data_IF_300841863727
#
_entry.id   IF_300841863727
#
_cell.length_a   1.000
_cell.length_b   1.000
_cell.length_c   1.000
_cell.angle_alpha   90.00
_cell.angle_beta   90.00
_cell.angle_gamma   90.00
#
_symmetry.space_group_name_H-M   'P 1'
#
loop_
_entity.id
_entity.type
_entity.pdbx_description
1 polymer ?
#
# COMPACT_ATOMS: atom_id res chain seq x y z
N UNK A 1 6.91 14.58 21.67
CA UNK A 1 8.32 15.09 21.24
C UNK A 1 8.66 15.08 23.02
N UNK A 2 8.47 15.62 23.63
CA UNK A 2 9.08 15.91 25.49
C UNK A 2 9.82 14.63 25.72
N UNK A 3 9.02 13.37 26.05
CA UNK A 3 8.98 12.23 26.44
C UNK A 3 10.61 11.52 25.33
N UNK A 4 10.25 11.90 24.36
CA UNK A 4 11.39 11.13 23.35
C UNK A 4 12.70 11.92 23.45
N UNK A 5 12.65 13.44 24.34
CA UNK A 5 13.79 13.86 24.27
C UNK A 5 14.75 13.41 26.17
N UNK A 6 13.71 13.05 26.95
CA UNK A 6 14.62 12.84 27.67
C UNK A 6 15.19 11.13 27.61
N UNK A 7 14.41 10.28 26.86
CA UNK A 7 14.47 8.94 26.71
C UNK A 7 16.06 8.67 25.85
N UNK A 8 16.53 10.10 25.06
CA UNK A 8 17.60 9.86 24.59
C UNK A 8 17.87 8.89 23.92
N UNK A 9 16.58 8.08 22.51
CA UNK A 9 16.87 6.61 22.04
C UNK A 9 18.25 6.97 21.13
N UNK A 10 18.87 5.65 21.02
CA UNK A 10 20.19 5.65 19.71
C UNK A 10 19.09 5.72 18.49
N UNK A 11 18.03 5.18 18.28
CA UNK A 11 17.33 5.36 17.39
C UNK A 11 15.72 4.10 17.13
N UNK A 12 14.26 4.97 16.76
CA UNK A 12 13.06 4.74 16.95
C UNK A 12 13.07 3.29 15.58
N UNK A 13 12.33 2.46 16.24
CA UNK A 13 11.74 1.32 15.27
C UNK A 13 10.12 2.03 15.60
N UNK A 14 9.76 2.60 13.66
CA UNK A 14 8.96 2.86 14.01
C UNK A 14 7.93 1.65 13.55
N UNK A 15 6.29 1.45 14.17
CA UNK A 15 5.45 0.19 13.91
C UNK A 15 4.02 0.83 14.30
N UNK A 16 4.28 1.85 13.92
CA UNK A 16 3.03 2.86 14.03
C UNK A 16 2.32 2.58 12.67
N UNK A 17 1.00 2.51 12.34
CA UNK A 17 0.44 2.32 11.26
C UNK A 17 -0.87 3.19 10.86
N UNK A 18 -1.16 3.74 9.47
CA UNK A 18 -1.85 4.56 9.47
C UNK A 18 -1.60 5.81 9.54
N UNK A 19 -2.97 6.35 9.62
CA UNK A 19 -2.82 8.60 9.94
C UNK A 19 -1.77 8.38 11.36
N UNK A 20 -0.77 9.69 10.69
CA UNK A 20 0.19 10.32 12.00
C UNK A 20 1.54 8.90 11.67
N UNK A 21 1.46 7.99 11.73
CA UNK A 21 2.60 6.79 12.03
C UNK A 21 3.17 6.43 10.41
N UNK A 22 2.38 6.57 9.20
CA UNK A 22 3.15 5.82 8.06
C UNK A 22 2.99 7.44 7.01
N UNK A 23 2.09 7.98 7.28
CA UNK A 23 1.69 9.23 6.24
C UNK A 23 2.82 10.45 6.32
N UNK A 24 4.01 10.36 7.11
CA UNK A 24 4.79 11.29 6.87
C UNK A 24 5.19 11.93 8.46
N UNK A 25 4.34 12.15 9.33
CA UNK A 25 3.71 13.11 10.14
C UNK A 25 4.54 12.34 11.81
N UNK A 26 5.14 11.35 11.80
CA UNK A 26 5.71 10.65 12.93
C UNK A 26 7.17 11.04 12.55
N UNK A 27 7.60 10.66 11.20
CA UNK A 27 8.59 10.59 10.47
C UNK A 27 9.47 12.13 10.74
N UNK A 28 8.62 12.96 10.41
CA UNK A 28 8.83 14.98 10.55
C UNK A 28 9.00 15.57 12.27
N UNK A 29 8.80 14.70 12.65
CA UNK A 29 8.65 15.07 14.38
C UNK A 29 10.49 14.16 14.37
N UNK A 30 11.21 12.77 13.95
CA UNK A 30 11.99 12.28 14.03
C UNK A 30 13.08 13.02 13.32
N UNK A 31 13.24 13.68 12.12
CA UNK A 31 13.82 14.04 11.10
C UNK A 31 14.34 15.56 12.66
N UNK A 32 13.71 16.49 12.65
CA UNK A 32 13.34 17.44 13.53
C UNK A 32 14.26 17.37 14.72
N UNK A 33 14.15 16.40 15.50
CA UNK A 33 14.13 15.85 16.61
C UNK A 33 16.18 15.13 16.18
N UNK A 34 16.46 15.06 15.10
CA UNK A 34 17.72 14.64 14.63
C UNK A 34 17.92 12.73 15.18
N UNK A 35 16.85 12.14 15.37
CA UNK A 35 16.41 10.76 15.72
C UNK A 35 16.83 9.95 15.16
N UNK A 36 17.77 9.03 14.36
CA UNK A 36 17.40 8.18 13.47
C UNK A 36 16.15 7.21 13.77
N UNK A 37 15.53 6.55 12.36
CA UNK A 37 14.10 6.06 12.54
C UNK A 37 14.35 5.03 11.20
N UNK A 38 13.37 4.08 11.15
CA UNK A 38 13.58 2.87 10.75
C UNK A 38 12.23 3.08 9.41
N UNK A 39 12.50 2.69 8.30
CA UNK A 39 11.62 2.33 6.78
C UNK A 39 11.73 3.91 6.67
N UNK A 40 10.57 4.33 5.24
CA UNK A 40 10.63 5.03 4.65
C UNK A 40 10.91 6.82 5.20
N UNK A 41 11.46 7.88 4.63
CA UNK A 41 11.39 9.10 4.93
C UNK A 41 9.86 9.74 4.68
N UNK A 42 9.92 11.35 5.45
CA UNK A 42 9.14 11.97 5.17
C UNK A 42 8.05 12.02 3.99
N UNK A 43 8.93 12.11 3.19
CA UNK A 43 8.17 12.35 1.70
C UNK A 43 7.91 11.69 1.04
N UNK A 44 8.69 10.21 1.05
CA UNK A 44 8.05 8.94 0.59
C UNK A 44 6.85 8.55 1.07
N UNK A 45 6.55 8.45 2.58
CA UNK A 45 5.55 8.22 3.22
C UNK A 45 4.71 9.16 3.11
N UNK A 46 4.29 10.01 3.04
CA UNK A 46 3.55 11.04 2.73
C UNK A 46 2.94 10.72 1.25
N UNK A 47 3.95 10.98 0.29
CA UNK A 47 3.95 9.94 -1.32
C UNK A 47 2.85 8.70 -1.34
N UNK A 48 3.17 8.12 -0.70
CA UNK A 48 2.96 6.50 -0.46
C UNK A 48 1.17 6.70 0.17
N UNK A 49 1.48 7.28 1.06
CA UNK A 49 -0.48 7.27 1.41
C UNK A 49 -1.06 8.00 0.92
N UNK A 50 -0.68 8.83 0.26
CA UNK A 50 -1.72 9.33 -1.25
C UNK A 50 -1.76 8.40 -2.33
N UNK A 51 -3.31 7.96 -2.36
CA UNK A 51 -3.34 7.38 -3.37
C UNK A 51 -3.28 8.30 -4.94
N UNK A 52 -3.28 9.59 -4.98
CA UNK A 52 -3.18 9.86 -6.32
C UNK A 52 -1.75 10.90 -6.50
N UNK A 53 -1.25 10.81 -5.82
CA UNK A 53 0.07 11.27 -5.38
C UNK A 53 1.10 9.97 -6.41
N UNK A 54 0.51 8.56 -5.52
CA UNK A 54 1.66 7.58 -5.87
C UNK A 54 1.31 7.12 -7.30
N UNK A 55 0.02 6.97 -7.99
CA UNK A 55 -0.53 7.21 -9.07
C UNK A 55 -0.08 7.64 -10.30
N UNK A 56 0.07 8.99 -9.42
CA UNK A 56 0.75 10.08 -10.71
C UNK A 56 2.26 9.49 -10.81
N UNK A 57 3.36 9.07 -10.03
CA UNK A 57 4.36 8.68 -10.13
C UNK A 57 4.50 7.24 -10.66
N UNK A 58 3.19 6.18 -10.37
CA UNK A 58 3.39 5.35 -10.88
C UNK A 58 3.16 5.28 -12.83
N UNK A 59 2.34 6.34 -12.71
CA UNK A 59 1.81 6.10 -14.04
C UNK A 59 3.21 6.61 -15.13
N UNK A 60 3.56 7.76 -14.65
CA UNK A 60 5.00 8.46 -15.10
C UNK A 60 5.99 7.69 -15.27
N UNK A 61 6.32 6.60 -14.13
CA UNK A 61 7.05 5.45 -14.27
C UNK A 61 6.78 4.44 -15.01
N UNK A 62 5.54 4.56 -15.97
CA UNK A 62 5.30 3.15 -16.71
C UNK A 62 4.80 2.16 -16.39
N UNK A 63 4.28 2.13 -14.91
CA UNK A 63 3.76 1.38 -14.28
C UNK A 63 2.56 1.20 -14.24
N UNK A 64 1.78 0.38 -14.44
CA UNK A 64 0.38 -0.01 -14.83
C UNK A 64 -0.68 -0.21 -13.21
N UNK A 65 -1.03 0.74 -13.60
CA UNK A 65 -2.25 1.18 -12.18
C UNK A 65 -3.70 1.41 -12.43
N UNK A 66 -4.75 1.01 -11.50
CA UNK A 66 -6.24 1.34 -12.24
C UNK A 66 -6.56 2.43 -12.47
N UNK A 67 -7.30 2.80 -14.33
CA UNK A 67 -7.74 3.77 -14.38
C UNK A 67 -8.67 4.60 -13.25
N UNK A 68 -8.38 5.54 -13.21
CA UNK A 68 -9.30 6.34 -12.22
C UNK A 68 -9.84 7.66 -12.30
N UNK A 69 -10.18 8.57 -11.74
CA UNK A 69 -10.76 9.66 -11.52
C UNK A 69 -10.85 10.01 -9.80
N UNK A 70 -10.80 11.83 -9.33
CA UNK A 70 -10.94 11.92 -8.17
C UNK A 70 -11.68 13.05 -8.20
N UNK A 71 -12.65 12.76 -6.96
CA UNK A 71 -13.61 13.36 -6.28
C UNK A 71 -13.07 14.33 -5.01
N UNK A 72 -12.68 15.75 -4.98
CA UNK A 72 -12.25 16.64 -4.37
C UNK A 72 -13.58 17.25 -3.68
N UNK A 73 -13.29 17.60 -2.36
CA UNK A 73 -14.71 18.08 -1.65
C UNK A 73 -15.16 19.54 -2.23
N UNK A 74 -16.75 19.32 -2.42
CA UNK A 74 -17.17 21.07 -3.17
C UNK A 74 -16.73 20.20 -4.80
N UNK A 75 -16.48 19.79 -4.96
CA UNK A 75 -16.49 19.49 -6.86
C UNK A 75 -17.40 19.50 -7.08
N UNK A 76 -18.11 20.22 -8.11
CA UNK A 76 -19.61 19.83 -9.51
C UNK A 76 -18.78 19.07 -10.32
N UNK A 77 -18.30 18.08 -10.18
CA UNK A 77 -18.19 17.24 -11.27
C UNK A 77 -19.20 16.36 -11.44
N UNK A 78 -19.70 16.05 -12.91
CA UNK A 78 -20.67 15.05 -13.08
C UNK A 78 -19.89 13.70 -13.07
N UNK A 79 -20.29 13.57 -12.31
CA UNK A 79 -19.41 11.31 -12.17
C UNK A 79 -20.02 10.62 -13.17
N UNK A 80 -20.95 10.93 -14.13
CA UNK A 80 -21.48 10.34 -15.26
C UNK A 80 -20.82 10.12 -16.37
N UNK A 81 -20.29 11.67 -16.19
CA UNK A 81 -19.12 12.10 -17.49
C UNK A 81 -17.82 11.55 -17.39
N UNK A 82 -17.74 12.11 -15.39
CA UNK A 82 -16.25 11.55 -15.79
C UNK A 82 -15.96 9.58 -15.61
N UNK A 83 -16.92 8.87 -15.89
CA UNK A 83 -16.84 7.43 -15.97
C UNK A 83 -16.63 7.35 -17.18
N UNK A 84 -17.38 8.36 -18.00
CA UNK A 84 -17.05 8.08 -19.49
C UNK A 84 -16.17 8.12 -19.94
N UNK A 85 -15.67 9.88 -19.67
CA UNK A 85 -14.37 10.26 -20.25
C UNK A 85 -13.03 9.81 -19.73
N UNK A 86 -12.97 8.71 -18.48
CA UNK A 86 -12.01 8.06 -18.00
C UNK A 86 -12.06 6.70 -18.67
N UNK A 87 -13.00 6.30 -19.52
CA UNK A 87 -13.69 4.41 -20.23
C UNK A 87 -13.88 4.21 -18.67
N UNK A 88 -14.39 4.07 -17.92
CA UNK A 88 -14.80 3.51 -16.70
C UNK A 88 -15.72 2.78 -16.63
N UNK A 89 -15.79 1.05 -16.43
CA UNK A 89 -16.66 0.57 -16.24
C UNK A 89 -16.93 -0.45 -15.17
N UNK A 90 -18.46 -0.78 -14.61
CA UNK A 90 -18.24 -1.48 -13.54
C UNK A 90 -18.18 -2.27 -13.81
N UNK A 91 -17.68 -3.39 -12.21
CA UNK A 91 -17.95 -2.47 -11.04
C UNK A 91 -16.59 -1.54 -10.81
N UNK A 92 -17.03 -0.22 -10.01
CA UNK A 92 -15.72 0.54 -9.55
C UNK A 92 -15.43 0.77 -8.29
N UNK A 93 -14.30 0.93 -7.86
CA UNK A 93 -13.71 1.15 -6.62
C UNK A 93 -14.08 2.53 -6.26
N UNK A 94 -14.59 2.73 -4.86
CA UNK A 94 -14.98 4.30 -3.97
C UNK A 94 -13.43 3.91 -2.77
N UNK A 95 -12.83 4.67 -2.93
CA UNK A 95 -11.57 5.12 -1.59
C UNK A 95 -11.76 6.29 -1.59
N UNK A 96 -11.28 6.52 -0.16
CA UNK A 96 -10.86 7.78 0.96
C UNK A 96 -9.08 7.72 0.30
N UNK A 97 -8.76 9.17 -0.55
CA UNK A 97 -7.43 9.03 -1.02
C UNK A 97 -6.34 8.85 0.20
N UNK A 98 -6.36 9.12 1.61
CA UNK A 98 -5.75 9.14 2.45
C UNK A 98 -5.81 8.45 3.38
N UNK A 99 -6.33 7.23 3.60
CA UNK A 99 -7.02 6.38 4.40
C UNK A 99 -6.12 4.92 4.27
N UNK A 100 -5.51 4.44 5.42
CA UNK A 100 -4.98 2.86 5.20
C UNK A 100 -5.84 1.71 5.11
N UNK A 101 -5.50 0.42 5.74
CA UNK A 101 -6.20 -0.47 5.96
C UNK A 101 -7.05 -1.06 5.19
N UNK A 102 -7.66 -0.36 4.02
CA UNK A 102 -8.95 -0.44 3.21
C UNK A 102 -10.11 0.05 3.98
N UNK A 103 -10.16 1.17 4.92
CA UNK A 103 -11.08 1.73 5.52
C UNK A 103 -11.82 2.86 4.40
N UNK A 104 -12.96 2.55 4.31
CA UNK A 104 -14.08 3.12 3.76
C UNK A 104 -13.68 3.04 2.20
N UNK A 105 -13.12 1.57 1.83
CA UNK A 105 -13.49 1.25 0.55
C UNK A 105 -14.44 0.29 0.44
N UNK A 106 -15.34 0.78 -0.79
CA UNK A 106 -16.28 0.03 -1.30
C UNK A 106 -16.08 -0.26 -2.77
N UNK A 107 -16.97 -1.75 -3.36
CA UNK A 107 -16.72 -2.08 -4.20
C UNK A 107 -18.10 -1.65 -4.58
N UNK A 108 -18.68 -1.18 -5.95
CA UNK A 108 -19.63 -0.41 -6.67
C UNK A 108 -20.05 -1.38 -7.78
N UNK A 109 -21.01 -1.92 -7.73
CA UNK A 109 -21.38 -3.09 -8.80
C UNK A 109 -22.35 -2.13 -9.66
N UNK A 110 -23.27 -0.68 -9.63
CA UNK A 110 -23.72 -0.16 -10.37
C UNK A 110 -23.50 1.16 -10.00
N UNK A 111 -24.43 2.11 -11.06
CA UNK A 111 -24.27 3.56 -11.00
C UNK A 111 -24.97 4.15 -9.34
N UNK A 112 -26.24 3.25 -9.24
CA UNK A 112 -26.67 4.11 -7.95
C UNK A 112 -26.25 3.42 -6.44
N UNK A 113 -25.41 2.56 -6.67
CA UNK A 113 -24.93 1.81 -5.35
C UNK A 113 -23.73 3.05 -5.01
N UNK A 114 -22.98 3.64 -6.48
CA UNK A 114 -21.73 4.48 -6.20
C UNK A 114 -22.40 5.92 -5.77
N UNK A 115 -23.45 6.32 -6.46
CA UNK A 115 -24.02 7.58 -5.92
C UNK A 115 -24.12 7.74 -4.33
N UNK A 116 -24.84 6.31 -4.42
CA UNK A 116 -25.32 6.07 -2.52
C UNK A 116 -24.08 6.07 -1.75
N UNK A 117 -23.37 5.42 -1.77
CA UNK A 117 -21.61 5.30 -1.43
C UNK A 117 -21.09 6.57 -1.08
N UNK A 118 -20.91 7.57 -2.22
CA UNK A 118 -20.25 8.95 -2.22
C UNK A 118 -21.18 9.91 -1.56
N UNK A 119 -22.70 9.98 -1.67
CA UNK A 119 -23.44 10.73 -0.71
C UNK A 119 -23.39 10.72 0.55
N UNK A 120 -23.25 9.20 1.69
CA UNK A 120 -23.05 8.80 2.74
C UNK A 120 -21.19 8.73 3.24
N UNK A 121 -20.68 9.17 2.75
CA UNK A 121 -18.68 9.89 3.05
C UNK A 121 -18.66 11.04 2.52
N UNK A 122 -19.21 11.86 2.83
CA UNK A 122 -18.94 13.24 2.71
C UNK A 122 -17.60 13.72 3.41
N UNK A 123 -17.51 13.22 5.12
CA UNK A 123 -16.40 12.92 6.02
C UNK A 123 -14.86 12.99 4.91
N UNK A 124 -15.12 12.42 3.86
CA UNK A 124 -13.79 11.90 2.75
C UNK A 124 -14.00 13.29 1.95
N UNK A 125 -12.65 14.31 2.67
CA UNK A 125 -12.74 15.46 1.88
C UNK A 125 -12.63 15.29 0.19
N UNK A 126 -11.25 14.27 -0.01
CA UNK A 126 -10.79 13.68 -1.45
C UNK A 126 -11.03 12.10 -1.50
N UNK A 127 -11.73 11.78 -2.20
CA UNK A 127 -11.95 10.56 -2.47
C UNK A 127 -11.28 10.03 -3.94
N UNK A 128 -11.20 8.64 -4.48
CA UNK A 128 -10.83 8.11 -5.89
C UNK A 128 -11.73 7.07 -6.31
N UNK A 129 -12.16 7.29 -7.51
CA UNK A 129 -13.07 6.09 -7.72
C UNK A 129 -12.29 5.69 -8.89
N UNK A 130 -11.56 4.46 -8.80
CA UNK A 130 -11.35 3.47 -9.56
C UNK A 130 -11.54 2.49 -10.29
N UNK A 131 -10.94 2.00 -11.49
CA UNK A 131 -11.65 0.90 -12.36
C UNK A 131 -11.52 -0.75 -11.04
N UNK A 132 -12.35 -0.92 -11.01
CA UNK A 132 -12.05 -2.50 -10.36
C UNK A 132 -11.33 -3.85 -11.35
N UNK A 133 -10.25 -4.23 -11.02
CA UNK A 133 -9.45 -5.42 -11.70
C UNK A 133 -9.65 -6.19 -10.86
N UNK A 134 -10.31 -7.01 -11.21
CA UNK A 134 -10.39 -8.91 -10.79
C UNK A 134 -8.95 -9.88 -11.03
N UNK A 135 -9.18 -11.01 -10.47
CA UNK A 135 -7.90 -11.64 -10.51
C UNK A 135 -7.52 -11.97 -9.26
N UNK A 136 -5.85 -12.18 -9.44
CA UNK A 136 -5.31 -13.01 -8.12
C UNK A 136 -4.57 -11.91 -7.42
N UNK A 137 -4.86 -11.58 -6.02
CA UNK A 137 -3.88 -10.52 -5.39
C UNK A 137 -2.41 -10.75 -4.71
N UNK A 138 -1.36 -10.49 -5.42
CA UNK A 138 -0.31 -10.36 -5.47
C UNK A 138 -0.14 -9.46 -4.74
N UNK A 139 1.23 -9.84 -3.66
CA UNK A 139 2.03 -8.92 -2.77
C UNK A 139 3.63 -9.25 -2.68
N UNK A 140 4.05 -7.68 -2.84
CA UNK A 140 5.65 -8.22 -3.26
C UNK A 140 6.53 -7.49 -1.80
N UNK A 141 7.02 -8.09 -1.33
CA UNK A 141 8.32 -7.28 -0.36
C UNK A 141 9.63 -7.05 -0.89
N UNK A 142 9.90 -5.61 -0.96
CA UNK A 142 10.97 -5.21 -1.20
C UNK A 142 11.67 -4.88 0.02
N UNK A 143 13.11 -5.30 0.18
CA UNK A 143 13.90 -4.91 1.35
C UNK A 143 15.13 -4.38 1.00
N UNK A 144 15.29 -2.54 1.52
CA UNK A 144 16.56 -1.77 1.04
C UNK A 144 15.98 -2.10 -1.32
N UNK A 145 17.63 -2.39 -1.35
CA UNK A 145 17.27 -2.51 -3.06
C UNK A 145 16.61 -3.57 -3.64
N UNK A 146 16.41 -4.80 -2.56
CA UNK A 146 16.22 -6.08 -2.97
C UNK A 146 15.04 -6.28 -3.02
N UNK A 147 14.03 -6.95 -4.32
CA UNK A 147 12.82 -7.81 -3.50
C UNK A 147 13.37 -9.15 -3.32
N UNK A 148 12.05 -9.44 -2.13
CA UNK A 148 12.16 -10.54 -1.11
C UNK A 148 11.30 -11.60 -1.79
N UNK A 149 10.08 -11.52 -2.46
CA UNK A 149 9.40 -12.37 -2.57
C UNK A 149 8.00 -11.72 -3.36
N UNK A 150 7.28 -13.11 -3.55
CA UNK A 150 5.56 -12.63 -4.26
C UNK A 150 5.08 -13.57 -3.70
N UNK A 151 4.02 -12.75 -2.95
CA UNK A 151 2.50 -14.18 -2.21
C UNK A 151 1.53 -13.74 -2.94
N UNK A 152 0.67 -14.68 -3.09
CA UNK A 152 -0.49 -14.93 -3.65
C UNK A 152 -1.36 -14.98 -2.29
N UNK A 153 -2.75 -14.03 -2.15
CA UNK A 153 -4.03 -14.06 -1.31
C UNK A 153 -4.87 -14.57 -1.92
N UNK A 154 -5.72 -15.79 -1.66
CA UNK A 154 -7.02 -16.24 -1.75
C UNK A 154 -7.93 -16.14 -0.75
N UNK A 155 -8.46 -15.09 -0.32
CA UNK A 155 -9.70 -14.53 0.32
C UNK A 155 -10.76 -15.97 0.40
N UNK A 156 -11.51 -16.17 1.41
CA UNK A 156 -12.69 -17.39 1.26
C UNK A 156 -13.67 -16.43 0.79
N UNK A 157 -13.55 -15.05 0.87
CA UNK A 157 -14.19 -13.90 1.04
C UNK A 157 -14.23 -13.26 -0.22
N UNK A 158 -15.28 -12.83 -1.34
CA UNK A 158 -15.08 -11.98 -2.57
C UNK A 158 -14.46 -10.75 -2.72
N UNK A 159 -13.75 -10.33 -1.27
CA UNK A 159 -12.96 -8.84 -1.04
C UNK A 159 -11.98 -9.44 0.22
N UNK A 160 -10.75 -8.68 -0.19
CA UNK A 160 -9.90 -8.53 1.12
C UNK A 160 -9.93 -7.21 1.72
N UNK A 161 -10.98 -7.56 2.63
CA UNK A 161 -11.07 -6.52 3.34
C UNK A 161 -10.41 -6.22 4.59
N UNK A 162 -10.66 -5.53 5.93
CA UNK A 162 -9.99 -5.18 6.55
C UNK A 162 -10.06 -6.28 7.92
N UNK A 163 -11.20 -7.20 7.83
CA UNK A 163 -11.65 -8.56 8.29
C UNK A 163 -10.86 -9.72 7.80
N UNK A 164 -10.80 -9.43 6.68
CA UNK A 164 -9.82 -10.79 6.01
C UNK A 164 -8.22 -10.66 6.30
N UNK A 165 -8.26 -9.05 6.35
CA UNK A 165 -6.31 -9.14 6.96
C UNK A 165 -6.20 -9.07 8.28
N UNK A 166 -6.86 -9.49 9.05
CA UNK A 166 -6.51 -9.44 10.50
C UNK A 166 -6.96 -10.36 11.54
N UNK A 167 -8.20 -11.06 10.57
CA UNK A 167 -8.65 -11.84 11.99
C UNK A 167 -8.51 -13.38 11.05
N UNK A 168 -8.10 -14.33 12.44
CA UNK A 168 -8.19 -15.76 11.96
C UNK A 168 -9.11 -16.30 11.76
N UNK A 169 -10.20 -15.78 11.66
CA UNK A 169 -11.35 -17.03 11.02
C UNK A 169 -11.67 -16.36 9.79
N UNK A 170 -11.12 -15.54 8.92
CA UNK A 170 -11.48 -15.19 7.26
C UNK A 170 -10.50 -16.32 6.73
N UNK A 171 -9.73 -17.02 7.26
CA UNK A 171 -9.44 -18.40 6.38
C UNK A 171 -8.55 -17.83 4.82
N UNK A 172 -7.69 -16.42 5.30
CA UNK A 172 -7.50 -16.31 3.95
C UNK A 172 -5.95 -17.17 3.43
N UNK A 173 -6.09 -17.81 2.20
CA UNK A 173 -5.29 -18.81 2.03
C UNK A 173 -3.53 -17.93 1.55
N UNK A 174 -2.58 -18.15 2.07
CA UNK A 174 -1.15 -17.74 1.86
C UNK A 174 -0.55 -18.92 0.62
N UNK A 175 -0.10 -18.42 -0.46
CA UNK A 175 0.30 -18.99 -1.77
C UNK A 175 1.76 -18.37 -1.31
N UNK A 176 3.08 -18.83 -1.07
CA UNK A 176 4.38 -18.96 -1.61
C UNK A 176 5.27 -19.84 -2.13
N UNK A 177 6.03 -19.57 -3.32
CA UNK A 177 5.28 -18.71 -3.66
C UNK A 177 4.50 -18.50 -4.55
N UNK A 178 3.63 -17.03 -5.10
CA UNK A 178 2.77 -16.55 -5.50
C UNK A 178 2.59 -17.99 -6.76
N UNK A 179 1.01 -18.27 -7.12
CA UNK A 179 0.88 -19.13 -8.11
C UNK A 179 0.90 -18.57 -9.81
N UNK A 180 1.90 -17.87 -10.50
CA UNK A 180 2.21 -17.53 -11.31
C UNK A 180 3.58 -18.00 -12.06
N UNK A 181 3.39 -17.65 -13.06
CA UNK A 181 4.36 -18.33 -14.31
C UNK A 181 5.89 -18.12 -13.77
N UNK A 182 6.89 -18.50 -13.89
CA UNK A 182 8.58 -18.29 -13.13
C UNK A 182 8.57 -16.59 -13.94
N UNK A 183 8.41 -16.46 -15.49
CA UNK A 183 8.79 -14.94 -15.91
C UNK A 183 8.12 -13.59 -15.26
N UNK A 184 6.67 -14.42 -15.44
CA UNK A 184 5.93 -13.30 -14.01
C UNK A 184 6.26 -13.13 -13.29
N UNK A 185 6.90 -14.13 -12.42
CA UNK A 185 7.14 -13.69 -11.07
C UNK A 185 8.76 -12.90 -10.83
N UNK A 186 9.08 -13.41 -11.89
CA UNK A 186 10.32 -12.25 -12.08
C UNK A 186 9.99 -10.91 -12.91
N UNK A 187 8.99 -10.54 -13.51
CA UNK A 187 8.47 -9.35 -13.86
C UNK A 187 7.80 -8.58 -12.65
N UNK A 188 7.16 -9.51 -12.15
CA UNK A 188 6.28 -8.81 -10.41
C UNK A 188 7.73 -7.84 -9.65
N UNK A 189 8.26 -8.68 -9.40
CA UNK A 189 9.55 -8.07 -8.61
C UNK A 189 10.34 -7.77 -8.90
N UNK A 190 10.53 -7.46 -10.25
CA UNK A 190 11.23 -5.89 -11.21
C UNK A 190 9.85 -4.24 -11.11
N UNK A 191 8.75 -4.87 -11.02
CA UNK A 191 7.73 -3.89 -11.02
C UNK A 191 7.58 -3.39 -9.29
N UNK A 192 7.67 -3.85 -9.00
CA UNK A 192 7.76 -3.97 -7.24
C UNK A 192 8.98 -3.01 -6.59
N UNK A 193 10.04 -3.38 -6.96
CA UNK A 193 11.70 -2.65 -7.07
C UNK A 193 11.64 -1.35 -7.63
N UNK A 194 10.97 -1.20 -8.86
CA UNK A 194 10.73 -0.10 -9.88
C UNK A 194 9.76 0.66 -8.62
N UNK A 195 8.66 0.28 -8.48
CA UNK A 195 7.80 1.37 -7.29
C UNK A 195 7.96 1.73 -6.44
N UNK A 196 9.27 1.18 -5.50
CA UNK A 196 9.79 0.90 -4.00
C UNK A 196 10.48 2.42 -4.43
N UNK A 197 11.62 2.47 -5.25
CA UNK A 197 12.66 3.35 -6.27
C UNK A 197 12.35 4.47 -6.49
N UNK A 198 10.88 4.66 -7.27
CA UNK A 198 10.55 5.92 -7.70
C UNK A 198 9.60 6.57 -6.63
N UNK A 199 9.05 5.92 -5.74
CA UNK A 199 8.40 6.74 -4.65
C UNK A 199 9.95 7.03 -3.76
N UNK A 200 10.76 6.82 -4.41
CA UNK A 200 11.73 7.04 -2.61
C UNK A 200 11.80 6.30 -1.58
N UNK A 201 11.18 5.30 -1.85
CA UNK A 201 11.28 4.06 -0.46
C UNK A 201 12.64 3.76 -0.19
N UNK A 202 12.74 3.74 1.30
CA UNK A 202 14.10 3.04 2.03
C UNK A 202 13.19 1.84 2.73
N UNK A 203 14.35 1.18 3.55
CA UNK A 203 13.78 -0.11 4.46
C UNK A 203 13.18 -0.90 4.17
N UNK A 204 12.17 -1.15 4.71
CA UNK A 204 11.40 -2.82 4.12
C UNK A 204 10.03 -2.16 3.50
N UNK A 205 9.10 -2.13 2.21
CA UNK A 205 8.68 -2.22 1.51
C UNK A 205 7.26 -3.04 1.35
N UNK A 206 5.95 -3.24 1.03
CA UNK A 206 4.98 -4.08 0.37
C UNK A 206 4.27 -3.35 -0.66
N UNK A 207 4.08 -3.84 -1.89
CA UNK A 207 3.65 -2.89 -2.53
C UNK A 207 2.16 -4.52 -3.66
N UNK A 208 0.98 -3.71 -3.24
CA UNK A 208 -0.37 -5.08 -3.07
C UNK A 208 -0.76 -4.28 -4.79
N UNK A 209 -0.90 -5.79 -5.47
CA UNK A 209 -1.24 -6.08 -7.29
C UNK A 209 -2.67 -6.98 -7.27
N UNK A 210 -2.67 -6.46 -8.10
CA UNK A 210 -3.77 -7.35 -9.12
C UNK A 210 -3.20 -7.93 -9.99
N UNK A 211 -3.37 -9.38 -10.60
CA UNK A 211 -2.54 -9.70 -11.12
C UNK A 211 -4.22 -10.17 -12.15
N UNK A 212 -4.26 -9.83 -13.79
CA UNK A 212 -5.38 -10.14 -14.32
C UNK A 212 -5.34 -10.07 -15.70
N UNK A 213 -5.77 -10.70 -16.57
CA UNK A 213 -5.10 -11.01 -17.91
C UNK A 213 -3.57 -10.38 -18.26
N UNK A 214 -2.96 -11.14 -17.68
CA UNK A 214 -1.09 -10.90 -17.97
C UNK A 214 -0.70 -10.19 -17.59
N UNK A 215 -1.78 -8.72 -16.70
CA UNK A 215 -0.61 -7.80 -16.64
C UNK A 215 -0.97 -7.67 -15.15
N UNK A 216 0.24 -7.26 -14.41
CA UNK A 216 -0.19 -6.43 -13.06
C UNK A 216 -0.58 -4.89 -12.96
N UNK A 217 -1.71 -4.69 -12.12
CA UNK A 217 -2.17 -3.24 -11.68
C UNK A 217 -1.36 -2.92 -10.63
N UNK A 218 -0.33 -2.09 -9.99
CA UNK A 218 -0.05 -1.58 -8.74
C UNK A 218 -1.54 -1.12 -8.27
N UNK A 219 -1.61 -1.11 -7.01
CA UNK A 219 -2.64 -1.22 -6.34
C UNK A 219 -2.08 0.47 -4.80
N UNK A 220 -1.10 -0.08 -4.74
CA UNK A 220 -0.27 0.72 -3.51
C UNK A 220 0.86 0.43 -2.88
N UNK A 221 2.06 1.13 -2.48
CA UNK A 221 2.69 0.67 -2.14
C UNK A 221 2.94 0.99 -0.34
N UNK A 222 2.95 0.10 0.66
CA UNK A 222 3.26 0.17 2.04
C UNK A 222 4.15 0.74 2.26
N UNK A 223 4.04 1.38 3.31
CA UNK A 223 5.82 2.09 3.31
C UNK A 223 6.38 1.67 5.02
N UNK A 224 5.20 1.13 5.57
CA UNK A 224 5.35 0.53 6.63
C UNK A 224 4.51 -0.73 6.93
N UNK A 225 5.20 -1.47 6.58
CA UNK A 225 4.71 -3.26 6.66
C UNK A 225 4.28 -3.84 7.93
N UNK A 226 3.33 -4.39 8.11
CA UNK A 226 3.33 -4.76 9.93
C UNK A 226 3.98 -5.89 10.27
N UNK A 227 4.98 -5.97 11.51
CA UNK A 227 5.68 -6.81 11.37
C UNK A 227 5.26 -8.00 12.64
N UNK A 228 4.19 -8.45 12.71
CA UNK A 228 3.66 -9.26 13.13
C UNK A 228 3.36 -10.95 12.87
N UNK A 229 3.61 -11.52 13.40
CA UNK A 229 3.60 -13.58 13.16
C UNK A 229 2.64 -13.47 12.01
N UNK A 230 1.14 -12.82 12.09
CA UNK A 230 0.28 -12.72 10.51
C UNK A 230 0.61 -11.90 9.62
N UNK A 231 1.64 -11.00 9.32
CA UNK A 231 2.46 -10.12 8.87
C UNK A 231 3.12 -10.42 7.72
N UNK A 232 2.66 -9.92 6.37
CA UNK A 232 3.41 -11.24 4.79
C UNK A 232 4.81 -10.43 4.82
N UNK A 233 5.34 -9.31 5.15
CA UNK A 233 6.69 -9.58 4.91
C UNK A 233 7.50 -10.68 5.95
N UNK A 234 7.00 -10.50 7.04
CA UNK A 234 7.81 -11.84 7.82
C UNK A 234 8.03 -13.10 6.91
N UNK A 235 6.36 -13.55 6.68
CA UNK A 235 6.47 -14.61 5.95
C UNK A 235 7.43 -14.44 4.43
N UNK A 236 7.26 -13.65 3.65
CA UNK A 236 7.86 -13.73 2.53
C UNK A 236 9.53 -13.81 2.84
N UNK A 237 9.81 -12.98 3.86
CA UNK A 237 11.25 -12.95 4.53
C UNK A 237 11.99 -14.23 5.22
N UNK A 238 11.03 -15.01 5.25
CA UNK A 238 11.38 -16.72 6.10
C UNK A 238 11.41 -17.24 4.96
N UNK A 239 10.46 -17.46 3.62
CA UNK A 239 10.12 -17.99 2.46
C UNK A 239 11.78 -17.90 1.52
N UNK A 240 12.45 -16.76 1.75
CA UNK A 240 14.20 -16.17 1.37
C UNK A 240 15.01 -16.63 2.09
N UNK A 241 14.58 -17.92 3.55
CA UNK A 241 15.46 -17.95 4.44
C UNK A 241 15.77 -16.94 5.38
N UNK A 242 14.95 -15.70 5.62
CA UNK A 242 15.63 -14.59 6.31
C UNK A 242 15.11 -15.00 7.75
N UNK A 243 15.44 -15.09 8.86
CA UNK A 243 14.51 -14.83 10.06
C UNK A 243 13.86 -13.86 10.94
N UNK A 244 12.85 -14.05 11.36
CA UNK A 244 12.14 -12.52 11.48
C UNK A 244 12.87 -12.00 12.75
N UNK A 245 14.65 -11.95 13.55
CA UNK A 245 15.30 -11.88 13.99
C UNK A 245 16.17 -11.20 12.77
N UNK A 246 16.76 -11.56 12.22
CA UNK A 246 17.35 -11.10 11.19
C UNK A 246 16.87 -9.82 10.56
N UNK A 247 15.53 -10.46 9.89
CA UNK A 247 14.81 -9.25 9.32
C UNK A 247 14.46 -7.93 10.01
N UNK A 248 14.50 -7.72 11.24
CA UNK A 248 14.56 -6.78 12.58
C UNK A 248 15.51 -6.29 12.91
N UNK A 249 16.39 -7.28 12.90
CA UNK A 249 17.67 -6.25 12.80
C UNK A 249 18.23 -5.68 11.72
N UNK A 250 18.17 -6.18 10.81
CA UNK A 250 18.75 -5.54 9.28
C UNK A 250 17.71 -4.25 9.47
N UNK A 251 16.31 -4.21 9.43
CA UNK A 251 15.53 -2.91 9.66
C UNK A 251 16.13 -1.99 11.04
N UNK A 252 16.48 -2.27 11.62
CA UNK A 252 16.97 -1.59 13.40
C UNK A 252 18.48 -0.96 12.43
N UNK A 253 19.43 -1.49 11.58
CA UNK A 253 20.78 -1.21 11.47
C UNK A 253 20.23 -0.36 10.28
N UNK A 254 19.16 -0.40 9.27
CA UNK A 254 19.11 0.54 8.29
C UNK A 254 18.24 2.10 8.50
N UNK A 255 18.32 1.90 9.99
CA UNK A 255 17.89 2.70 10.48
C UNK A 255 18.72 5.04 10.42
N UNK A 256 18.53 5.80 10.18
CA UNK A 256 19.21 6.67 10.10
C UNK A 256 18.04 7.87 9.74
N UNK A 257 18.58 9.15 9.66
CA UNK A 257 18.00 10.53 9.42
C UNK A 257 18.17 10.85 7.59
N UNK A 258 17.52 12.00 7.80
CA UNK A 258 17.87 12.70 6.09
C UNK A 258 16.77 11.40 5.33
N UNK A 259 16.14 10.64 5.35
CA UNK A 259 15.34 10.11 4.94
C UNK A 259 14.25 10.07 3.68
#
# INVERSE_FOLDING_TARGET
>A
SKKIKILKPNFIFNALHGKFGEDGFVQQILENLKIPYTHSGVISSSIAMDKVLSKFIFIKSKILTPKYFVLNEGSKLNVKNEIKKNKLKFPLVFKPTNEGSSIGVSICQKYNQLMKIIRRNKKYKDVIIEQYVPGQEIQVAVMGNKPLGAIELRPKRKFYDYKAKYSKSAKTQHIMPASISKKKYIEVLKIAKKAHKKIGCRGVTRSDFRFYKNKFYLLEINTQPGMTALSLVPEIARFKKISFENLVEWIAKDSSINR
#
